data_IF_766930981824
#
_entry.id   IF_766930981824
#
_cell.length_a   1.000
_cell.length_b   1.000
_cell.length_c   1.000
_cell.angle_alpha   90.00
_cell.angle_beta   90.00
_cell.angle_gamma   90.00
#
_symmetry.space_group_name_H-M   'P 1'
#
loop_
_entity.id
_entity.type
_entity.pdbx_description
1 polymer ?
#
# COMPACT_ATOMS: atom_id res chain seq x y z
N UNK A 1 8.40 -7.62 17.27
CA UNK A 1 8.71 -7.50 16.56
C UNK A 1 8.81 -6.25 15.98
N UNK A 2 8.68 -5.28 16.89
CA UNK A 2 8.35 -3.84 17.11
C UNK A 2 9.94 -3.13 16.48
N UNK A 3 10.99 -3.75 17.60
CA UNK A 3 12.28 -3.30 17.53
C UNK A 3 13.14 -3.60 15.87
N UNK A 4 13.35 -2.26 15.35
CA UNK A 4 13.61 -2.63 14.21
C UNK A 4 15.26 -3.12 14.36
N UNK A 5 15.88 -2.14 15.37
CA UNK A 5 17.46 -3.47 15.44
C UNK A 5 17.46 -5.13 15.55
N UNK A 6 16.43 -5.45 16.43
CA UNK A 6 16.24 -6.43 16.25
C UNK A 6 15.92 -7.08 15.22
N UNK A 7 15.09 -6.57 14.49
CA UNK A 7 14.52 -6.95 13.35
C UNK A 7 15.87 -6.97 12.04
N UNK A 8 16.43 -5.61 12.34
CA UNK A 8 17.84 -5.79 11.42
C UNK A 8 18.35 -6.88 10.87
N UNK A 9 18.61 -7.64 12.58
CA UNK A 9 19.69 -8.43 13.14
C UNK A 9 19.08 -9.50 12.51
N UNK A 10 18.15 -10.00 12.50
CA UNK A 10 16.97 -11.73 12.49
C UNK A 10 17.24 -11.88 11.06
N UNK A 11 16.99 -10.26 9.79
CA UNK A 11 17.05 -10.45 8.51
C UNK A 11 18.70 -10.49 8.14
N UNK A 12 19.31 -10.13 9.03
CA UNK A 12 20.71 -10.05 8.26
C UNK A 12 21.18 -11.62 8.75
N UNK A 13 20.80 -12.25 9.70
CA UNK A 13 21.13 -13.63 10.20
C UNK A 13 20.62 -14.18 8.85
N UNK A 14 19.27 -14.38 8.78
CA UNK A 14 18.60 -14.99 7.77
C UNK A 14 19.00 -15.24 6.54
N UNK A 15 20.04 -13.90 5.96
CA UNK A 15 20.42 -13.92 4.80
C UNK A 15 21.61 -14.39 4.70
N UNK A 16 22.36 -14.49 5.51
CA UNK A 16 23.77 -15.38 5.94
C UNK A 16 23.57 -17.45 5.85
N UNK A 17 22.36 -17.89 6.21
CA UNK A 17 22.04 -18.92 5.57
C UNK A 17 21.97 -19.09 4.52
N UNK A 18 22.64 -20.61 4.10
CA UNK A 18 22.53 -21.24 3.16
C UNK A 18 21.91 -22.70 3.35
N UNK A 19 21.41 -23.37 2.06
CA UNK A 19 20.67 -24.58 1.69
C UNK A 19 19.87 -25.16 2.73
N UNK A 20 18.94 -24.48 3.73
CA UNK A 20 17.96 -24.26 4.12
C UNK A 20 17.05 -23.02 4.15
N UNK A 21 15.62 -23.35 4.07
CA UNK A 21 15.13 -21.67 4.45
C UNK A 21 14.96 -21.19 5.60
N UNK A 22 14.62 -20.28 6.24
CA UNK A 22 14.40 -19.52 6.89
C UNK A 22 13.44 -18.43 7.55
N UNK A 23 12.46 -19.22 8.68
CA UNK A 23 11.44 -18.30 9.04
C UNK A 23 11.62 -17.16 10.24
N UNK A 24 11.11 -16.32 9.92
CA UNK A 24 11.24 -15.29 11.26
C UNK A 24 9.90 -14.87 12.22
N UNK A 25 9.84 -15.41 13.25
CA UNK A 25 8.66 -15.53 14.16
C UNK A 25 8.78 -13.74 14.97
N UNK A 26 7.69 -13.10 14.12
CA UNK A 26 7.94 -11.52 14.33
C UNK A 26 6.66 -11.42 15.37
N UNK A 27 6.76 -10.95 16.80
CA UNK A 27 5.62 -10.85 17.15
C UNK A 27 4.98 -9.39 17.65
N UNK A 28 4.07 -9.04 16.70
CA UNK A 28 3.62 -7.67 16.67
C UNK A 28 2.15 -7.41 17.02
N UNK A 29 1.66 -5.81 17.53
CA UNK A 29 0.33 -5.55 17.71
C UNK A 29 -0.51 -4.65 16.62
N UNK A 30 -1.51 -4.76 16.94
CA UNK A 30 -2.02 -4.22 15.47
C UNK A 30 -2.42 -2.33 15.80
N UNK A 31 -2.09 -2.04 15.10
CA UNK A 31 -1.79 0.18 15.59
C UNK A 31 -0.62 0.11 16.49
N UNK A 32 0.02 -0.61 16.43
CA UNK A 32 1.25 0.41 16.89
C UNK A 32 2.01 1.57 16.66
N UNK A 33 2.04 2.61 17.14
CA UNK A 33 2.79 4.52 17.04
C UNK A 33 1.25 4.27 17.09
N UNK A 34 0.36 4.41 16.99
CA UNK A 34 -1.14 5.33 16.79
C UNK A 34 -1.81 5.67 18.30
N UNK A 35 -1.21 4.98 18.90
CA UNK A 35 -1.66 5.37 20.75
C UNK A 35 -2.57 4.32 21.15
N UNK A 36 -2.58 4.58 22.41
CA UNK A 36 -3.73 4.03 23.61
C UNK A 36 -4.98 3.39 22.66
N UNK A 37 -5.63 4.53 22.10
CA UNK A 37 -7.39 4.14 21.47
C UNK A 37 -6.91 2.80 20.41
N UNK A 38 -6.05 3.21 19.77
CA UNK A 38 -5.68 2.19 18.48
C UNK A 38 -4.62 0.70 18.94
N UNK A 39 -3.44 1.06 19.56
CA UNK A 39 -2.69 -0.32 20.01
C UNK A 39 -3.49 -1.18 20.38
N UNK A 40 -3.21 -2.19 20.20
CA UNK A 40 -3.30 -3.68 20.37
C UNK A 40 -4.88 -4.21 20.78
N UNK A 41 -5.93 -3.53 20.32
CA UNK A 41 -7.52 -3.57 20.50
C UNK A 41 -7.62 -4.43 19.32
N UNK A 42 -8.71 -4.72 19.42
CA UNK A 42 -9.82 -5.65 18.51
C UNK A 42 -10.29 -4.72 17.32
N UNK A 43 -11.07 -3.69 18.40
CA UNK A 43 -11.47 -3.09 17.52
C UNK A 43 -10.75 -1.81 16.33
N UNK A 44 -9.53 -1.86 16.23
CA UNK A 44 -8.54 -1.52 15.44
C UNK A 44 -8.62 -2.18 14.11
N UNK A 45 -8.92 -3.52 13.97
CA UNK A 45 -9.10 -3.84 12.46
C UNK A 45 -10.12 -2.99 11.75
N UNK A 46 -11.04 -2.57 12.13
CA UNK A 46 -12.18 -2.18 11.40
C UNK A 46 -12.07 -0.90 11.35
N UNK A 47 -11.27 -0.02 12.50
CA UNK A 47 -11.04 1.86 12.61
C UNK A 47 -10.77 2.15 11.05
N UNK A 48 -11.66 3.40 10.71
CA UNK A 48 -11.49 3.66 9.41
C UNK A 48 -10.28 5.51 9.55
N UNK A 49 -10.16 6.02 10.59
CA UNK A 49 -10.24 7.40 10.75
C UNK A 49 -10.37 7.74 11.89
N UNK A 50 -8.40 8.22 12.07
CA UNK A 50 -8.03 8.74 12.88
C UNK A 50 -8.83 10.04 13.86
N UNK A 51 -8.93 10.53 14.82
CA UNK A 51 -8.77 11.67 15.43
C UNK A 51 -8.15 12.89 15.08
N UNK A 52 -8.76 14.22 14.97
CA UNK A 52 -7.24 15.34 15.00
C UNK A 52 -6.04 14.89 15.81
N UNK A 53 -7.11 15.07 17.20
CA UNK A 53 -5.71 14.51 18.41
C UNK A 53 -4.70 13.56 18.09
N UNK A 54 -5.34 12.49 17.77
CA UNK A 54 -4.54 11.15 17.40
C UNK A 54 -4.10 11.25 16.31
N UNK A 55 -3.99 12.17 15.43
CA UNK A 55 -3.62 12.14 14.43
C UNK A 55 -2.14 13.38 14.61
N UNK A 56 -2.23 14.26 15.73
CA UNK A 56 -1.29 14.81 16.36
C UNK A 56 -0.50 14.41 16.97
N UNK A 57 -0.95 13.45 17.83
CA UNK A 57 0.10 12.69 18.71
C UNK A 57 0.41 11.42 17.63
N UNK A 58 0.21 11.22 16.44
CA UNK A 58 0.54 10.31 15.81
C UNK A 58 2.14 10.62 15.22
N UNK A 59 1.83 12.00 14.78
CA UNK A 59 3.01 12.85 14.18
C UNK A 59 3.97 13.35 14.72
N UNK A 60 3.40 13.47 16.08
CA UNK A 60 4.68 13.56 17.18
C UNK A 60 5.65 12.23 17.21
N UNK A 61 4.76 11.19 17.19
CA UNK A 61 5.93 10.08 17.56
C UNK A 61 6.43 9.83 16.63
N UNK A 62 6.33 9.69 15.55
CA UNK A 62 7.18 9.86 14.22
C UNK A 62 7.72 10.62 13.78
N UNK A 63 7.48 12.35 14.81
CA UNK A 63 8.64 12.74 14.12
C UNK A 63 8.32 13.72 13.02
N UNK A 64 7.17 13.66 12.06
CA UNK A 64 7.02 14.03 10.98
C UNK A 64 6.75 15.55 11.48
N UNK A 65 7.25 16.71 10.58
CA UNK A 65 7.44 18.19 10.68
C UNK A 65 6.30 18.73 9.81
N UNK A 66 5.38 18.11 10.65
CA UNK A 66 4.19 18.97 9.52
C UNK A 66 3.41 19.75 10.93
N UNK A 67 2.92 21.09 10.88
CA UNK A 67 2.14 21.86 11.74
C UNK A 67 1.04 21.63 12.31
N UNK A 68 0.50 22.01 13.23
CA UNK A 68 -0.95 21.14 13.71
C UNK A 68 -1.66 22.76 12.93
N UNK A 69 -1.62 23.65 12.34
CA UNK A 69 -2.32 24.20 11.61
C UNK A 69 -2.45 23.48 10.31
N UNK A 70 -1.76 23.02 9.82
CA UNK A 70 -1.73 22.34 8.71
C UNK A 70 -2.17 21.17 8.89
N UNK A 71 -2.55 20.22 9.86
CA UNK A 71 -3.01 19.28 10.49
C UNK A 71 -4.89 19.73 10.04
N UNK A 72 -4.92 20.82 10.69
CA UNK A 72 -6.39 21.18 10.82
C UNK A 72 -6.85 21.85 9.90
N UNK A 73 -6.74 22.10 8.84
CA UNK A 73 -6.86 22.67 7.90
C UNK A 73 -7.08 21.30 6.78
N UNK A 74 -7.35 20.46 6.93
CA UNK A 74 -7.49 18.70 6.41
C UNK A 74 -6.80 17.73 7.20
N UNK A 75 -7.74 17.68 8.31
CA UNK A 75 -7.74 15.94 8.40
C UNK A 75 -7.47 15.08 8.32
N UNK A 76 -8.12 14.37 7.10
CA UNK A 76 -8.30 13.44 5.91
C UNK A 76 -7.34 14.02 4.88
N UNK A 77 -6.69 14.98 4.78
CA UNK A 77 -5.97 14.66 3.61
C UNK A 77 -4.52 15.81 3.91
N UNK A 78 -4.06 15.32 5.15
CA UNK A 78 -2.70 15.98 5.70
C UNK A 78 -1.71 16.29 4.60
N UNK A 79 -0.54 16.94 4.43
CA UNK A 79 0.40 17.07 3.83
C UNK A 79 0.87 16.25 3.56
N UNK A 80 1.60 15.65 2.17
CA UNK A 80 2.54 14.67 1.95
C UNK A 80 4.22 15.55 3.07
N UNK A 81 5.16 14.69 3.03
CA UNK A 81 6.13 14.45 3.24
C UNK A 81 7.36 13.78 3.16
N UNK A 82 8.28 14.58 2.37
CA UNK A 82 9.69 14.03 1.75
C UNK A 82 10.40 15.01 2.00
N UNK A 83 11.66 13.99 3.20
CA UNK A 83 12.61 14.84 3.65
C UNK A 83 13.67 15.39 2.53
N UNK A 84 13.61 14.93 1.33
CA UNK A 84 14.58 15.36 0.21
C UNK A 84 15.30 14.68 -0.41
N UNK A 85 16.27 14.73 -1.09
CA UNK A 85 16.89 13.84 -1.80
C UNK A 85 17.86 13.58 -1.05
N UNK A 86 18.40 14.60 -0.67
CA UNK A 86 20.09 14.72 0.55
C UNK A 86 19.49 14.59 1.75
N UNK A 87 18.65 14.08 2.04
CA UNK A 87 18.86 13.25 3.49
C UNK A 87 19.27 12.55 3.74
N UNK A 88 20.08 11.79 5.09
CA UNK A 88 20.87 10.73 4.65
C UNK A 88 20.41 9.43 4.60
N UNK A 89 18.55 9.57 5.21
CA UNK A 89 18.09 8.11 5.17
C UNK A 89 17.67 8.13 3.43
N UNK A 90 17.27 9.04 2.75
CA UNK A 90 17.46 8.79 1.75
C UNK A 90 18.46 8.08 0.87
N UNK A 91 19.92 8.75 1.45
CA UNK A 91 20.59 8.81 0.62
C UNK A 91 21.47 7.05 0.74
N UNK A 92 21.64 6.58 1.50
CA UNK A 92 21.18 5.27 2.21
C UNK A 92 20.19 4.50 1.51
N UNK A 93 19.12 5.05 1.57
CA UNK A 93 18.16 3.96 0.64
C UNK A 93 18.13 3.91 -0.64
N UNK A 94 18.71 4.82 -1.29
CA UNK A 94 18.93 4.68 -2.90
C UNK A 94 20.27 4.29 -2.86
N UNK A 95 21.23 4.22 -2.18
CA UNK A 95 22.55 3.74 -2.69
C UNK A 95 22.07 1.69 -2.35
N UNK A 96 21.41 1.72 -0.95
CA UNK A 96 21.67 0.37 -0.69
C UNK A 96 20.34 -0.31 -1.76
N UNK A 97 19.68 0.37 -2.28
CA UNK A 97 18.77 -0.16 -4.06
C UNK A 97 19.66 0.16 -4.76
N UNK A 98 20.41 0.86 -5.28
CA UNK A 98 21.62 0.81 -6.52
C UNK A 98 22.26 -0.53 -5.98
N UNK A 99 22.98 -1.03 -5.14
CA UNK A 99 23.63 -1.93 -4.83
C UNK A 99 22.78 -3.16 -4.91
N UNK A 100 21.63 -3.38 -4.99
CA UNK A 100 20.55 -4.28 -4.82
C UNK A 100 20.53 -4.60 -6.25
N UNK A 101 20.88 -3.99 -7.12
CA UNK A 101 20.56 -4.07 -8.73
C UNK A 101 19.04 -2.63 -9.04
N UNK A 102 18.99 -1.55 -8.59
CA UNK A 102 18.33 -0.92 -8.82
C UNK A 102 16.61 -1.02 -7.78
N UNK A 103 15.91 -0.03 -8.47
CA UNK A 103 14.36 0.00 -8.04
C UNK A 103 13.34 -1.21 -8.68
N UNK A 104 12.48 -1.79 -7.87
CA UNK A 104 11.60 -2.76 -8.63
C UNK A 104 10.31 -1.31 -8.94
N UNK A 105 9.46 -2.13 -9.67
CA UNK A 105 9.94 -3.66 -10.14
C UNK A 105 10.92 -3.02 -11.44
N UNK A 106 12.20 -4.10 -11.84
CA UNK A 106 13.08 -3.77 -13.00
C UNK A 106 12.62 -4.44 -14.49
N UNK A 107 12.28 -3.77 -14.70
CA UNK A 107 11.77 -4.18 -16.76
C UNK A 107 13.18 -4.83 -17.67
N UNK A 108 12.60 -5.79 -17.44
CA UNK A 108 14.18 -6.33 -18.04
C UNK A 108 13.52 -7.26 -19.47
N UNK A 109 12.55 -7.13 -20.00
CA UNK A 109 11.89 -7.38 -20.91
C UNK A 109 11.14 -6.82 -21.64
N UNK A 110 11.03 -6.59 -23.04
CA UNK A 110 10.42 -5.85 -24.19
C UNK A 110 9.55 -7.26 -24.52
N UNK A 111 7.79 -6.51 -23.76
CA UNK A 111 7.09 -7.14 -24.46
C UNK A 111 6.33 -6.85 -25.80
N UNK A 112 5.71 -7.76 -26.73
CA UNK A 112 5.29 -6.60 -27.59
C UNK A 112 3.66 -6.04 -27.32
N UNK A 113 3.62 -5.03 -27.80
CA UNK A 113 2.41 -4.58 -27.52
C UNK A 113 0.72 -5.08 -27.82
N UNK A 114 0.10 -5.13 -26.89
CA UNK A 114 -1.42 -5.82 -26.98
C UNK A 114 -2.51 -4.66 -27.61
N UNK A 115 -3.35 -5.26 -28.17
CA UNK A 115 -4.50 -4.54 -28.76
C UNK A 115 -4.82 -4.17 -27.38
N UNK A 116 -5.15 -2.45 -27.65
CA UNK A 116 -6.25 -1.93 -26.84
C UNK A 116 -7.60 -2.51 -26.68
N UNK A 117 -8.43 -2.59 -25.56
CA UNK A 117 -9.76 -2.86 -25.32
C UNK A 117 -10.61 -1.64 -26.43
N UNK A 118 -11.72 -2.16 -27.00
CA UNK A 118 -12.57 -1.45 -27.80
C UNK A 118 -13.61 -0.15 -26.55
N UNK A 119 -13.33 0.84 -27.07
CA UNK A 119 -14.10 2.19 -25.69
C UNK A 119 -15.15 1.65 -24.53
N UNK A 120 -15.67 1.13 -25.47
CA UNK A 120 -17.26 0.36 -24.91
C UNK A 120 -16.56 0.09 -23.72
N UNK A 121 -15.74 -0.86 -23.43
CA UNK A 121 -15.47 -1.73 -22.18
C UNK A 121 -15.24 -0.68 -21.18
N UNK A 122 -14.94 0.44 -21.09
CA UNK A 122 -14.52 1.73 -20.47
C UNK A 122 -16.15 2.18 -19.91
N UNK A 123 -17.06 2.36 -20.56
CA UNK A 123 -18.19 3.03 -20.75
C UNK A 123 -18.48 3.09 -18.81
N UNK A 124 -18.88 1.88 -18.35
CA UNK A 124 -18.99 1.23 -16.89
C UNK A 124 -18.26 2.68 -15.96
N UNK A 125 -17.03 2.77 -16.09
CA UNK A 125 -16.79 3.86 -15.89
C UNK A 125 -16.95 5.48 -16.10
N UNK A 126 -17.20 5.28 -17.50
CA UNK A 126 -16.89 6.95 -18.31
C UNK A 126 -18.38 7.56 -17.53
N UNK A 127 -19.27 6.95 -17.54
CA UNK A 127 -20.47 6.84 -17.87
C UNK A 127 -20.82 7.47 -16.08
N UNK A 128 -20.02 7.23 -15.33
CA UNK A 128 -19.40 7.50 -13.83
C UNK A 128 -20.96 7.02 -12.92
N UNK A 129 -20.94 7.58 -11.48
CA UNK A 129 -22.03 6.94 -10.66
C UNK A 129 -23.18 7.87 -10.37
N UNK A 130 -23.47 8.90 -11.10
CA UNK A 130 -24.33 9.92 -10.66
C UNK A 130 -23.74 10.57 -9.29
N UNK A 131 -24.96 9.81 -8.63
CA UNK A 131 -25.47 10.75 -7.35
C UNK A 131 -25.25 9.47 -6.61
N UNK A 132 -24.34 8.57 -6.87
CA UNK A 132 -24.13 7.59 -5.73
C UNK A 132 -22.56 7.63 -5.64
N UNK A 133 -22.33 7.61 -4.48
CA UNK A 133 -20.91 7.31 -4.16
C UNK A 133 -20.48 5.58 -4.13
N UNK A 134 -19.48 6.03 -4.59
CA UNK A 134 -18.97 4.28 -5.11
C UNK A 134 -17.44 4.26 -4.48
N UNK A 135 -17.14 3.03 -4.07
CA UNK A 135 -15.39 3.27 -4.00
C UNK A 135 -14.98 2.76 -4.97
N UNK A 136 -13.82 3.22 -5.18
CA UNK A 136 -12.79 2.96 -6.08
C UNK A 136 -12.36 1.85 -6.68
N UNK A 137 -12.27 0.46 -5.32
CA UNK A 137 -12.23 -0.44 -5.71
C UNK A 137 -13.09 -1.25 -6.25
N UNK A 138 -14.68 -0.73 -6.15
CA UNK A 138 -16.12 -1.17 -6.83
C UNK A 138 -15.80 -0.56 -8.05
N UNK A 139 -16.00 0.22 -8.18
CA UNK A 139 -15.51 0.70 -9.47
C UNK A 139 -14.55 -0.03 -10.83
N UNK A 140 -13.58 -0.26 -10.24
CA UNK A 140 -12.45 -0.78 -10.68
C UNK A 140 -12.73 -2.98 -10.46
N UNK A 141 -13.55 -3.26 -10.00
CA UNK A 141 -14.47 -4.71 -10.07
C UNK A 141 -15.25 -4.79 -11.25
N UNK A 142 -15.89 -3.59 -11.41
CA UNK A 142 -16.68 -3.47 -12.60
C UNK A 142 -16.35 -3.30 -13.76
N UNK A 143 -15.34 -2.43 -13.99
CA UNK A 143 -14.55 -2.30 -15.38
C UNK A 143 -13.29 -3.89 -15.40
N UNK A 144 -13.15 -4.28 -14.19
CA UNK A 144 -12.22 -5.58 -14.60
C UNK A 144 -13.01 -6.76 -15.24
N UNK A 145 -14.56 -6.60 -14.64
CA UNK A 145 -15.60 -7.69 -15.10
C UNK A 145 -15.92 -7.69 -16.67
N UNK A 146 -15.94 -6.43 -17.42
CA UNK A 146 -15.88 -6.57 -18.87
C UNK A 146 -14.33 -6.61 -19.70
N UNK A 147 -13.49 -6.10 -18.81
CA UNK A 147 -11.81 -6.12 -19.45
C UNK A 147 -12.14 -8.24 -19.16
N UNK A 148 -12.11 -8.68 -18.37
CA UNK A 148 -12.05 -10.46 -18.61
C UNK A 148 -13.02 -10.69 -19.78
N UNK A 149 -14.08 -10.32 -20.39
CA UNK A 149 -15.01 -10.80 -21.39
C UNK A 149 -14.69 -10.27 -22.54
N UNK A 150 -13.28 -9.30 -22.61
CA UNK A 150 -12.92 -9.02 -23.62
C UNK A 150 -11.85 -10.18 -24.73
N UNK A 151 -12.16 -10.52 -25.90
CA UNK A 151 -12.03 -11.39 -26.80
C UNK A 151 -10.55 -11.52 -27.24
N UNK A 152 -9.84 -10.23 -26.79
CA UNK A 152 -8.14 -10.45 -27.39
C UNK A 152 -7.46 -10.16 -25.96
N UNK A 153 -7.65 -9.73 -25.08
CA UNK A 153 -7.06 -9.81 -24.02
C UNK A 153 -7.36 -9.92 -22.36
N UNK A 154 -9.05 -10.74 -22.45
CA UNK A 154 -9.52 -11.24 -21.20
C UNK A 154 -8.79 -12.58 -20.88
N UNK A 155 -8.25 -13.19 -21.36
CA UNK A 155 -7.43 -14.45 -21.02
C UNK A 155 -6.05 -13.70 -20.32
N UNK A 156 -6.20 -12.71 -20.47
CA UNK A 156 -4.42 -12.73 -19.85
C UNK A 156 -4.76 -11.84 -18.08
N UNK A 157 -6.03 -11.20 -18.08
CA UNK A 157 -6.42 -10.82 -16.47
C UNK A 157 -6.73 -12.20 -15.61
N UNK A 158 -5.76 -12.75 -14.77
CA UNK A 158 -5.60 -13.10 -13.76
C UNK A 158 -6.04 -12.61 -12.59
N UNK A 159 -6.83 -12.30 -11.70
CA UNK A 159 -7.26 -11.97 -10.53
C UNK A 159 -6.88 -12.64 -9.37
N UNK A 160 -5.63 -11.81 -8.11
CA UNK A 160 -5.19 -12.41 -7.62
C UNK A 160 -5.97 -12.20 -6.24
N UNK A 161 -6.56 -12.65 -5.59
CA UNK A 161 -7.30 -12.31 -4.14
C UNK A 161 -7.15 -13.04 -2.94
N UNK A 162 -6.44 -12.70 -1.92
CA UNK A 162 -6.09 -13.68 -0.62
C UNK A 162 -6.91 -14.36 0.04
N UNK A 163 -8.00 -13.11 0.29
CA UNK A 163 -9.18 -13.82 1.04
C UNK A 163 -10.78 -13.02 1.07
N UNK A 164 -10.51 -11.72 0.13
CA UNK A 164 -11.03 -10.58 0.21
C UNK A 164 -11.85 -10.61 -0.33
N UNK A 165 -12.16 -11.10 -1.52
CA UNK A 165 -13.43 -11.12 -2.79
C UNK A 165 -14.77 -10.95 -2.45
N UNK A 166 -15.28 -11.56 -1.42
CA UNK A 166 -16.49 -11.07 -1.16
C UNK A 166 -16.44 -9.35 -0.38
N UNK A 167 -15.61 -9.00 -0.13
CA UNK A 167 -15.81 -7.40 0.55
C UNK A 167 -15.15 -6.75 -0.72
N UNK A 168 -14.82 -7.11 -1.33
CA UNK A 168 -14.36 -6.29 -2.92
C UNK A 168 -15.50 -6.73 -3.75
N UNK A 169 -16.51 -7.34 -3.78
CA UNK A 169 -17.29 -7.70 -4.64
C UNK A 169 -17.00 -8.32 -5.82
N UNK A 170 -15.86 -9.35 -5.40
CA UNK A 170 -15.66 -10.17 -6.73
C UNK A 170 -15.50 -11.64 -6.47
N UNK A 171 -16.46 -11.83 -5.64
CA UNK A 171 -17.28 -13.68 -5.63
C UNK A 171 -18.72 -14.09 -6.47
#
# INVERSE_FOLDING_TARGET
>A
GHDYRKMYAAYDAAMRVKGQPTVILAKTIKGWTLGSHFEGRNSTHQMKKLTLDDLKAFRDTINIPITDAQLEENPYLPPYYHPGPQNEAIEYMLETRKRLGGSYPARRTVAPPLAQPKDEVYDVVNRGSGKQAVATTMAFVRLLKDLIKDPEIGNRFVPIIPDEARTFGMD
#
